data_IF_696925907187
#
_entry.id   IF_696925907187
#
_cell.length_a   1.000
_cell.length_b   1.000
_cell.length_c   1.000
_cell.angle_alpha   90.00
_cell.angle_beta   90.00
_cell.angle_gamma   90.00
#
_symmetry.space_group_name_H-M   'P 1'
#
loop_
_entity.id
_entity.type
_entity.pdbx_description
1 polymer ?
#
# COMPACT_ATOMS: atom_id res chain seq x y z
N UNK A 1 -7.00 -21.84 20.32
CA UNK A 1 -7.00 -21.10 18.90
C UNK A 1 -7.29 -20.03 19.30
N UNK A 2 -5.90 -19.18 18.34
CA UNK A 2 -5.83 -18.35 18.26
C UNK A 2 -5.31 -17.57 16.91
N UNK A 3 -5.52 -16.60 16.61
CA UNK A 3 -5.59 -15.62 15.01
C UNK A 3 -4.26 -14.50 15.21
N UNK A 4 -3.08 -14.89 14.19
CA UNK A 4 -2.38 -13.87 14.16
C UNK A 4 -2.37 -13.01 13.12
N UNK A 5 -2.08 -11.62 12.68
CA UNK A 5 -1.68 -10.97 11.39
C UNK A 5 -0.56 -11.29 11.17
N UNK A 6 -0.42 -12.02 9.63
CA UNK A 6 0.99 -12.74 9.22
C UNK A 6 1.65 -11.62 8.26
N UNK A 7 2.50 -11.62 8.07
CA UNK A 7 3.24 -10.80 6.77
C UNK A 7 4.30 -11.59 5.89
N UNK A 8 4.88 -11.77 4.77
CA UNK A 8 5.86 -12.44 4.20
C UNK A 8 6.86 -11.13 3.64
N UNK A 9 8.14 -11.50 3.55
CA UNK A 9 9.19 -10.39 2.64
C UNK A 9 8.54 -9.59 1.58
N UNK A 10 7.44 -10.56 0.56
CA UNK A 10 6.61 -9.41 -0.21
C UNK A 10 5.59 -8.61 0.10
N UNK A 11 5.40 -8.38 1.31
CA UNK A 11 4.22 -7.76 1.84
C UNK A 11 3.12 -8.58 2.08
N UNK A 12 2.94 -9.24 1.57
CA UNK A 12 1.40 -10.44 1.33
C UNK A 12 1.37 -10.50 2.93
N UNK A 13 -0.49 -9.62 3.02
CA UNK A 13 -0.60 -9.82 4.83
C UNK A 13 -1.77 -11.24 4.41
N UNK A 14 -1.25 -12.32 5.52
CA UNK A 14 -2.69 -12.85 5.66
C UNK A 14 -2.60 -13.42 7.18
N UNK A 15 -3.83 -14.20 7.81
CA UNK A 15 -4.33 -14.67 8.78
C UNK A 15 -3.94 -16.74 9.15
N UNK A 16 -3.06 -16.14 10.24
CA UNK A 16 -2.65 -17.69 10.56
C UNK A 16 -3.73 -18.23 11.83
N UNK A 17 -3.90 -19.10 11.76
CA UNK A 17 -4.87 -20.10 12.95
C UNK A 17 -4.13 -20.97 13.76
N UNK A 18 -3.97 -20.46 14.97
CA UNK A 18 -2.63 -21.74 15.72
C UNK A 18 -3.72 -21.72 17.29
N UNK A 19 -3.11 -23.08 17.20
CA UNK A 19 -3.68 -23.32 18.99
C UNK A 19 -3.68 -22.58 19.91
N UNK A 20 -2.15 -22.37 19.95
CA UNK A 20 -1.40 -21.11 21.15
C UNK A 20 -0.21 -20.56 20.39
N UNK A 21 0.52 -19.57 21.39
CA UNK A 21 1.38 -18.84 20.74
C UNK A 21 2.84 -19.94 20.55
N UNK A 22 3.39 -21.20 21.52
CA UNK A 22 3.80 -21.06 21.39
C UNK A 22 3.61 -22.28 20.26
N UNK A 23 2.76 -22.33 19.59
CA UNK A 23 2.70 -23.53 18.55
C UNK A 23 3.22 -23.02 17.29
N UNK A 24 2.25 -21.27 17.05
CA UNK A 24 3.16 -20.80 15.87
C UNK A 24 4.50 -20.69 15.67
N UNK A 25 5.54 -20.24 17.27
CA UNK A 25 6.95 -20.25 17.03
C UNK A 25 7.87 -21.50 16.54
N UNK A 26 6.76 -22.16 17.56
CA UNK A 26 7.44 -23.92 17.08
C UNK A 26 7.17 -24.49 15.33
N UNK A 27 5.92 -23.95 14.64
CA UNK A 27 5.77 -24.09 13.21
C UNK A 27 6.76 -23.31 12.27
N UNK A 28 7.14 -21.63 12.65
CA UNK A 28 8.15 -21.23 12.14
C UNK A 28 9.46 -21.39 12.04
N UNK A 29 9.78 -22.15 13.28
CA UNK A 29 11.04 -22.83 13.74
C UNK A 29 11.07 -23.87 12.59
N UNK A 30 10.11 -25.27 12.50
CA UNK A 30 10.51 -26.13 11.89
C UNK A 30 10.03 -25.63 10.13
N UNK A 31 10.25 -23.97 10.15
CA UNK A 31 9.74 -23.50 8.30
C UNK A 31 8.24 -24.20 7.99
N UNK A 32 7.56 -24.64 8.81
CA UNK A 32 6.23 -24.97 8.59
C UNK A 32 5.60 -24.02 7.81
N UNK A 33 5.18 -22.79 8.10
CA UNK A 33 4.70 -21.51 7.39
C UNK A 33 5.15 -21.26 6.21
N UNK A 34 3.74 -21.41 4.86
CA UNK A 34 4.22 -20.63 4.13
C UNK A 34 3.04 -19.57 3.57
N UNK A 35 3.38 -18.43 3.20
CA UNK A 35 2.75 -17.30 2.42
C UNK A 35 1.89 -18.31 1.09
N UNK A 36 0.42 -18.19 1.34
CA UNK A 36 -0.72 -18.73 0.56
C UNK A 36 -0.46 -17.59 -0.64
N UNK A 37 -0.18 -16.99 -0.71
CA UNK A 37 0.34 -15.77 -2.28
C UNK A 37 1.09 -15.97 -3.43
N UNK A 38 2.51 -16.91 -2.25
CA UNK A 38 3.72 -16.24 -3.23
C UNK A 38 4.75 -17.72 -2.54
N UNK A 39 4.10 -18.62 -1.59
CA UNK A 39 4.68 -19.59 -1.51
C UNK A 39 6.05 -19.32 -0.43
N UNK A 40 6.66 -18.25 -0.17
CA UNK A 40 7.87 -18.06 0.63
C UNK A 40 7.60 -18.29 2.03
N UNK A 41 8.94 -19.25 2.83
CA UNK A 41 8.34 -19.34 4.12
C UNK A 41 9.06 -18.93 5.26
N UNK A 42 9.56 -17.32 5.19
CA UNK A 42 9.98 -16.54 6.07
C UNK A 42 8.46 -15.75 6.09
N UNK A 43 8.19 -16.17 7.34
CA UNK A 43 6.59 -15.27 8.04
C UNK A 43 6.72 -14.76 9.29
N UNK A 44 6.48 -13.53 9.29
CA UNK A 44 6.67 -12.88 10.69
C UNK A 44 5.00 -12.50 11.10
N UNK A 45 5.22 -12.06 12.40
CA UNK A 45 3.99 -11.59 13.10
C UNK A 45 3.95 -10.34 12.70
N UNK A 46 2.89 -9.40 12.38
CA UNK A 46 2.55 -8.11 12.69
C UNK A 46 2.44 -7.41 13.68
N UNK A 47 2.99 -6.58 14.41
CA UNK A 47 3.03 -5.79 15.53
C UNK A 47 1.84 -4.90 15.45
N UNK A 48 0.99 -5.34 16.47
CA UNK A 48 -0.10 -4.09 16.57
C UNK A 48 0.20 -3.00 17.18
N UNK A 49 0.26 -1.95 16.61
CA UNK A 49 0.83 -0.67 17.42
C UNK A 49 -0.70 -0.48 17.97
N UNK A 50 -0.50 -0.50 19.25
CA UNK A 50 -1.46 0.34 19.95
C UNK A 50 -1.21 1.92 20.47
N UNK A 51 -1.82 2.65 19.69
CA UNK A 51 -1.93 4.40 19.91
C UNK A 51 -2.47 4.35 20.88
N UNK A 52 -1.64 4.73 22.08
CA UNK A 52 -1.63 5.07 23.05
C UNK A 52 -2.07 6.89 22.84
N UNK A 53 -3.23 7.15 22.98
CA UNK A 53 -3.88 8.67 22.57
C UNK A 53 -4.09 8.82 24.14
N UNK A 54 -3.42 10.15 24.51
CA UNK A 54 -3.37 10.90 26.01
C UNK A 54 -3.70 12.10 25.91
N UNK A 55 -5.15 12.31 26.41
CA UNK A 55 -5.71 13.56 26.56
C UNK A 55 -6.95 13.62 26.39
N UNK A 56 -7.98 14.17 27.29
CA UNK A 56 -9.31 14.89 27.54
C UNK A 56 -10.22 14.31 26.99
N UNK A 57 -11.56 14.02 28.09
CA UNK A 57 -12.97 14.22 28.00
C UNK A 57 -14.01 13.75 27.40
N UNK A 58 -14.67 12.57 27.73
CA UNK A 58 -15.91 12.57 28.45
C UNK A 58 -17.25 13.21 27.22
N UNK A 59 -18.20 12.33 26.69
CA UNK A 59 -19.09 11.32 26.86
C UNK A 59 -20.19 11.06 26.03
N UNK A 60 -20.99 9.72 25.50
CA UNK A 60 -20.99 8.46 26.39
C UNK A 60 -21.14 7.35 25.28
N UNK A 61 -21.29 6.26 25.85
CA UNK A 61 -21.25 4.76 25.46
C UNK A 61 -22.60 5.07 24.06
N UNK A 62 -22.66 4.09 22.89
CA UNK A 62 -23.71 3.80 22.07
C UNK A 62 -22.96 2.57 22.25
N UNK A 63 -23.62 1.46 21.97
CA UNK A 63 -23.71 0.39 21.73
C UNK A 63 -23.55 -0.19 20.55
N UNK A 64 -22.85 -2.02 20.90
CA UNK A 64 -22.20 -2.26 19.15
C UNK A 64 -23.47 -2.38 18.84
N UNK A 65 -23.73 -2.21 16.98
CA UNK A 65 -24.57 -2.40 16.12
C UNK A 65 -23.42 -2.95 15.29
N UNK A 66 -23.34 -4.33 15.19
CA UNK A 66 -22.59 -5.36 13.73
C UNK A 66 -23.63 -4.77 12.55
N UNK A 67 -22.24 -3.85 12.00
CA UNK A 67 -22.63 -3.13 10.63
C UNK A 67 -21.58 -4.13 10.01
N UNK A 68 -22.22 -5.51 9.38
CA UNK A 68 -21.32 -6.42 8.15
C UNK A 68 -21.21 -5.40 7.44
N UNK A 69 -19.22 -5.57 7.70
CA UNK A 69 -18.44 -4.70 6.17
C UNK A 69 -18.87 -5.32 5.08
N UNK A 70 -19.09 -4.43 3.92
CA UNK A 70 -19.32 -4.85 2.66
C UNK A 70 -17.93 -5.55 2.28
N UNK A 71 -17.91 -7.13 1.92
CA UNK A 71 -17.09 -7.65 1.46
C UNK A 71 -15.78 -6.88 0.84
N UNK A 72 -14.66 -6.28 0.95
CA UNK A 72 -13.74 -5.86 0.62
C UNK A 72 -13.16 -6.91 -0.81
N UNK A 73 -13.72 -6.83 -1.86
CA UNK A 73 -13.18 -7.69 -2.72
C UNK A 73 -11.67 -7.37 -2.81
N UNK A 74 -11.02 -8.23 -2.77
CA UNK A 74 -9.66 -8.26 -2.37
C UNK A 74 -8.94 -7.92 -4.15
N UNK A 75 -8.67 -6.62 -4.25
CA UNK A 75 -8.18 -6.42 -5.02
C UNK A 75 -7.37 -7.21 -6.19
N UNK A 76 -7.20 -7.42 -7.27
CA UNK A 76 -6.62 -8.71 -8.55
C UNK A 76 -5.48 -8.53 -7.90
N UNK A 77 -4.62 -9.95 -7.40
CA UNK A 77 -3.23 -9.49 -7.26
C UNK A 77 -2.33 -9.02 -8.08
N UNK A 78 -2.50 -8.88 -9.07
CA UNK A 78 -2.10 -7.86 -10.28
C UNK A 78 -1.80 -6.21 -10.41
N UNK A 79 -3.08 -6.60 -9.73
CA UNK A 79 -3.32 -4.90 -9.64
C UNK A 79 -2.12 -4.38 -8.87
N UNK A 80 -2.27 -4.98 -7.19
CA UNK A 80 -1.20 -4.57 -6.21
C UNK A 80 0.34 -4.77 -6.82
N UNK A 81 0.57 -5.60 -7.41
CA UNK A 81 2.14 -5.65 -8.00
C UNK A 81 2.46 -4.41 -8.68
N UNK A 82 1.46 -3.75 -9.81
CA UNK A 82 1.61 -3.04 -10.65
C UNK A 82 1.72 -1.86 -9.87
N UNK A 83 1.17 -1.64 -8.74
CA UNK A 83 0.85 -0.39 -7.46
C UNK A 83 1.90 -0.49 -7.22
N UNK A 84 2.67 -1.91 -6.47
CA UNK A 84 3.93 -1.58 -5.34
C UNK A 84 4.99 -1.48 -6.66
N UNK A 85 4.99 -2.01 -7.78
CA UNK A 85 5.92 -1.81 -8.84
C UNK A 85 5.98 0.07 -8.86
N UNK A 86 5.05 0.52 -9.18
CA UNK A 86 5.33 2.09 -9.42
C UNK A 86 5.43 2.77 -8.33
N UNK A 87 5.32 1.98 -7.08
CA UNK A 87 5.45 2.90 -6.30
C UNK A 87 6.78 2.58 -5.53
N UNK A 88 7.71 1.95 -6.09
CA UNK A 88 9.05 1.35 -5.76
C UNK A 88 10.00 1.60 -6.66
N UNK A 89 9.68 2.36 -7.61
CA UNK A 89 10.21 2.06 -8.92
C UNK A 89 10.01 3.93 -9.44
N UNK A 90 9.53 4.61 -9.23
CA UNK A 90 9.40 5.74 -9.35
C UNK A 90 9.43 7.37 -8.32
N UNK A 91 10.02 7.94 -8.37
CA UNK A 91 10.16 9.43 -7.39
C UNK A 91 8.76 10.01 -7.62
N UNK A 92 8.13 10.20 -6.02
CA UNK A 92 7.16 10.72 -5.90
C UNK A 92 7.67 12.54 -5.90
N UNK A 93 7.32 13.49 -7.12
CA UNK A 93 7.39 14.77 -7.30
C UNK A 93 6.48 15.77 -7.22
N UNK A 94 5.24 14.98 -6.60
CA UNK A 94 4.29 15.78 -6.44
C UNK A 94 3.57 16.63 -7.25
N UNK A 95 3.63 18.33 -6.87
CA UNK A 95 2.65 19.27 -7.88
C UNK A 95 4.26 19.61 -8.98
N UNK A 96 5.26 19.36 -8.64
CA UNK A 96 6.43 19.67 -9.08
C UNK A 96 6.41 18.88 -10.78
N UNK A 97 5.50 17.57 -10.79
CA UNK A 97 5.46 17.16 -12.06
C UNK A 97 5.74 17.55 -13.36
N UNK A 98 4.82 18.59 -13.96
CA UNK A 98 5.20 19.19 -15.25
C UNK A 98 6.74 19.83 -15.37
N UNK A 99 7.26 20.47 -14.07
CA UNK A 99 7.99 20.96 -14.21
C UNK A 99 9.87 19.93 -14.37
N UNK A 100 9.49 19.49 -13.38
CA UNK A 100 10.65 17.86 -13.54
C UNK A 100 10.68 17.38 -14.76
N UNK A 101 9.14 16.96 -15.24
CA UNK A 101 9.31 16.30 -16.48
C UNK A 101 9.98 17.10 -18.17
N UNK A 102 9.73 18.40 -17.93
CA UNK A 102 10.60 19.29 -18.65
C UNK A 102 11.94 19.11 -18.36
N UNK A 103 12.34 19.27 -17.21
CA UNK A 103 13.69 19.10 -16.85
C UNK A 103 14.54 17.93 -17.33
N UNK A 104 13.85 16.94 -17.27
CA UNK A 104 14.30 15.53 -17.68
C UNK A 104 14.08 15.21 -19.33
N UNK A 105 13.25 15.77 -19.87
CA UNK A 105 13.34 16.19 -21.23
C UNK A 105 14.08 16.85 -22.12
N UNK A 106 14.74 17.78 -21.03
CA UNK A 106 15.74 18.91 -21.83
C UNK A 106 16.76 18.23 -21.47
N UNK A 107 17.24 16.90 -20.29
CA UNK A 107 18.61 16.40 -20.10
C UNK A 107 19.04 17.68 -18.89
N UNK A 108 18.57 18.42 -18.44
CA UNK A 108 18.82 19.28 -17.40
C UNK A 108 19.40 18.43 -16.07
N UNK A 109 18.69 17.36 -16.07
CA UNK A 109 18.75 16.38 -14.85
C UNK A 109 18.77 15.12 -14.85
N UNK A 110 19.59 14.09 -14.38
CA UNK A 110 19.66 12.87 -14.99
C UNK A 110 17.90 12.12 -15.65
N UNK A 111 18.05 11.39 -16.15
CA UNK A 111 16.81 10.55 -16.47
C UNK A 111 16.76 9.61 -14.90
N UNK A 112 15.00 9.61 -14.57
CA UNK A 112 14.53 8.84 -13.76
C UNK A 112 13.40 8.53 -14.04
N UNK A 113 12.41 7.73 -13.38
CA UNK A 113 11.55 7.26 -13.46
C UNK A 113 10.60 8.21 -12.05
N UNK A 114 9.70 9.43 -12.72
CA UNK A 114 9.27 10.32 -11.72
C UNK A 114 7.44 10.02 -11.70
N UNK A 115 6.62 10.35 -10.89
CA UNK A 115 5.36 10.43 -10.33
C UNK A 115 5.27 11.44 -10.10
N UNK A 116 4.40 12.08 -10.11
CA UNK A 116 3.23 13.24 -9.60
C UNK A 116 1.73 14.03 -10.00
N UNK A 117 1.43 14.76 -9.33
CA UNK A 117 0.22 15.66 -10.18
C UNK A 117 0.36 16.85 -11.21
N UNK A 118 -0.19 16.91 -11.75
CA UNK A 118 -0.50 17.76 -12.72
C UNK A 118 -1.95 18.10 -13.07
N UNK A 119 -2.09 19.05 -13.47
CA UNK A 119 -3.59 19.69 -14.06
C UNK A 119 -3.51 19.13 -15.11
N UNK A 120 -5.02 19.10 -15.55
CA UNK A 120 -5.05 18.79 -17.14
C UNK A 120 -4.57 19.59 -18.32
N UNK A 121 -4.24 21.01 -18.01
CA UNK A 121 -3.88 21.89 -19.15
C UNK A 121 -2.12 21.40 -19.12
N UNK A 122 -1.62 21.36 -17.79
CA UNK A 122 0.28 21.08 -17.95
C UNK A 122 0.05 19.60 -18.57
N UNK A 123 -0.98 18.78 -18.72
CA UNK A 123 -1.19 17.54 -19.01
C UNK A 123 -1.02 17.47 -20.82
N UNK A 124 -2.06 18.30 -20.99
CA UNK A 124 -2.29 18.46 -22.38
C UNK A 124 -0.63 19.18 -23.37
N UNK A 125 -0.05 20.20 -22.29
CA UNK A 125 1.09 21.26 -23.04
C UNK A 125 1.81 19.98 -22.93
N UNK A 126 2.16 18.74 -21.89
CA UNK A 126 3.28 18.36 -21.88
C UNK A 126 3.46 17.43 -23.17
N UNK A 127 2.12 16.55 -23.76
CA UNK A 127 2.11 16.04 -24.56
C UNK A 127 2.22 16.45 -26.01
N UNK A 128 2.10 17.80 -26.45
CA UNK A 128 2.32 19.08 -26.96
C UNK A 128 3.85 19.15 -27.20
N UNK A 129 4.50 19.09 -26.09
CA UNK A 129 5.62 18.78 -25.99
C UNK A 129 6.68 18.00 -26.67
N UNK A 130 5.95 16.90 -26.68
CA UNK A 130 6.26 15.43 -26.61
C UNK A 130 6.78 14.98 -25.42
N UNK A 131 6.76 15.32 -24.51
CA UNK A 131 6.80 14.85 -23.43
C UNK A 131 5.68 13.14 -23.21
N UNK A 132 6.15 12.52 -23.07
CA UNK A 132 5.11 11.29 -23.10
C UNK A 132 4.81 10.77 -20.80
N UNK A 133 3.52 11.21 -21.04
CA UNK A 133 2.49 10.89 -19.94
C UNK A 133 1.60 10.30 -19.78
N UNK A 134 1.46 9.70 -18.76
CA UNK A 134 0.18 8.46 -18.57
C UNK A 134 -0.86 9.11 -17.00
N UNK A 135 -1.78 9.38 -17.19
CA UNK A 135 -2.86 9.43 -16.30
C UNK A 135 -3.36 8.41 -15.76
N UNK A 136 -2.89 8.04 -14.41
CA UNK A 136 -3.68 7.26 -13.88
C UNK A 136 -5.09 7.21 -13.17
N UNK A 137 -6.02 6.40 -13.26
CA UNK A 137 -7.16 6.48 -12.47
C UNK A 137 -7.27 6.31 -11.48
N UNK A 138 -6.20 6.83 -10.06
CA UNK A 138 -6.26 7.03 -8.66
C UNK A 138 -6.80 8.36 -8.29
N UNK A 139 -8.05 7.84 -7.54
CA UNK A 139 -9.17 8.47 -7.12
C UNK A 139 -8.55 9.34 -5.68
N UNK A 140 -8.96 10.68 -5.39
CA UNK A 140 -8.24 11.24 -4.58
C UNK A 140 -8.22 10.56 -2.93
N UNK A 141 -7.13 10.95 -2.24
CA UNK A 141 -7.49 10.55 -1.06
C UNK A 141 -8.43 11.00 -0.24
N UNK A 142 -9.28 12.02 -0.88
CA UNK A 142 -10.28 11.67 0.27
C UNK A 142 -11.77 11.04 0.10
N UNK A 143 -11.43 10.49 -1.20
CA UNK A 143 -12.60 9.68 -1.30
C UNK A 143 -12.57 8.22 -1.30
N UNK A 144 -11.58 8.07 -0.28
CA UNK A 144 -11.47 7.03 0.07
C UNK A 144 -12.14 6.70 1.73
N UNK A 145 -13.01 5.45 1.54
CA UNK A 145 -13.83 5.37 2.86
C UNK A 145 -13.33 4.05 3.71
#
# INVERSE_FOLDING_TARGET
MIVFELICPKYHRFEGWFASADDFDGQKDRGLLSCPSCGRSEIEKLPTAKIRTSGSEVLPAVREEQVSAPARTPPHPQLQEIIDYVLMNTDNVGTEFAAEARRIHQREVPYRSIRGTASRQETEELLEEGIPVMALPIPSRNDWH
#
